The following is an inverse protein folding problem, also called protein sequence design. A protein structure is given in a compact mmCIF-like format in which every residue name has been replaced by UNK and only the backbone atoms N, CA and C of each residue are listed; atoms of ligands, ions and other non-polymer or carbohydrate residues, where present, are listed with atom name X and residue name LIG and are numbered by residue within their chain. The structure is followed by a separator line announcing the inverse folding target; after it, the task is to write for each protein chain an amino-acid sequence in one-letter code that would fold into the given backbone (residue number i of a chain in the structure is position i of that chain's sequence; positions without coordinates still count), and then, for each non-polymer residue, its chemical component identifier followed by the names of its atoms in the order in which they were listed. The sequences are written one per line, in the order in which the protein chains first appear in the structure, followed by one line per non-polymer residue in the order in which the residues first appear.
data_IF_601289073291
#
_entry.id   IF_601289073291
#
_cell.length_a   1.000
_cell.length_b   1.000
_cell.length_c   1.000
_cell.angle_alpha   90.00
_cell.angle_beta   90.00
_cell.angle_gamma   90.00
#
_symmetry.space_group_name_H-M   'P 1'
#
loop_
_entity.id
_entity.type
_entity.pdbx_description
1 polymer ?
#
# COMPACT_ATOMS: atom_id res chain seq x y z
N UNK A 1 18.10 1.91 7.89
CA UNK A 1 18.05 2.73 8.92
C UNK A 1 16.53 3.53 8.65
N UNK A 2 16.49 4.32 7.02
CA UNK A 2 16.06 5.56 7.07
C UNK A 2 14.40 4.45 6.90
N UNK A 3 13.69 3.71 6.56
CA UNK A 3 12.85 3.10 6.77
C UNK A 3 11.72 3.01 7.91
N UNK A 4 13.03 2.55 8.71
CA UNK A 4 12.42 2.18 10.27
C UNK A 4 12.51 3.04 10.77
N UNK A 5 13.51 4.52 10.75
CA UNK A 5 13.11 5.40 11.23
C UNK A 5 11.57 6.58 10.85
N UNK A 6 11.27 6.22 9.51
CA UNK A 6 9.67 6.64 8.71
C UNK A 6 8.86 5.71 9.65
N UNK A 7 9.08 4.48 10.01
CA UNK A 7 8.19 3.53 10.64
C UNK A 7 7.97 4.16 12.05
N UNK A 8 9.14 4.72 12.69
CA UNK A 8 8.87 4.85 14.27
C UNK A 8 8.06 6.28 13.88
N UNK A 9 8.48 7.24 13.31
CA UNK A 9 7.54 8.64 13.51
C UNK A 9 6.07 8.35 12.56
N UNK A 10 5.90 7.80 12.03
CA UNK A 10 4.56 7.35 11.92
C UNK A 10 3.87 6.94 12.57
N UNK A 11 4.66 5.67 13.70
CA UNK A 11 3.37 4.66 14.33
C UNK A 11 3.15 6.21 15.71
N UNK A 12 3.86 6.91 15.58
CA UNK A 12 3.84 8.32 16.83
C UNK A 12 2.55 8.89 16.59
N UNK A 13 2.30 9.00 15.01
CA UNK A 13 1.20 10.00 14.80
C UNK A 13 0.18 9.03 14.27
N UNK A 14 -0.15 7.79 14.47
CA UNK A 14 -1.33 6.73 14.18
C UNK A 14 -2.45 6.95 15.75
N UNK A 15 -3.83 7.00 15.30
CA UNK A 15 -4.99 7.19 16.28
C UNK A 15 -4.90 5.65 16.83
N UNK A 16 -5.79 5.56 17.87
CA UNK A 16 -5.74 3.94 18.58
C UNK A 16 -5.83 2.78 17.40
N UNK A 17 -7.03 2.68 16.88
CA UNK A 17 -7.57 1.95 15.65
C UNK A 17 -6.62 1.73 14.65
N UNK A 18 -5.74 2.52 13.82
CA UNK A 18 -5.04 2.74 13.22
C UNK A 18 -4.07 1.93 13.99
N UNK A 19 -3.64 2.42 14.91
CA UNK A 19 -2.25 1.78 15.37
C UNK A 19 -2.75 -0.14 16.04
N UNK A 20 -3.73 -0.03 16.70
CA UNK A 20 -4.07 -2.02 16.68
C UNK A 20 -3.76 -2.60 15.59
N UNK A 21 -4.60 -1.96 14.03
CA UNK A 21 -4.51 -2.80 12.89
C UNK A 21 -2.94 -2.74 12.71
N UNK A 22 -2.25 -1.82 12.59
CA UNK A 22 -0.63 -1.96 12.70
C UNK A 22 0.22 -3.35 13.18
N UNK A 23 -0.51 -2.95 14.77
CA UNK A 23 0.85 -4.02 15.50
C UNK A 23 -0.22 -5.57 14.98
N UNK A 24 -1.50 -5.74 15.25
CA UNK A 24 -2.08 -6.77 14.40
C UNK A 24 -1.46 -7.29 13.30
N UNK A 25 -1.01 -7.23 12.25
CA UNK A 25 -0.38 -7.59 11.17
C UNK A 25 1.02 -7.75 11.44
N UNK A 26 1.74 -6.75 12.38
CA UNK A 26 3.32 -7.04 12.66
C UNK A 26 3.20 -8.26 13.10
N UNK A 27 2.47 -8.53 14.67
CA UNK A 27 2.21 -9.69 15.18
C UNK A 27 2.03 -10.78 14.23
N UNK A 28 1.46 -10.94 13.62
CA UNK A 28 1.06 -11.90 12.51
C UNK A 28 2.12 -12.09 12.05
N UNK A 29 3.13 -11.44 11.12
CA UNK A 29 4.30 -11.49 10.73
C UNK A 29 5.42 -12.18 11.26
N UNK A 30 5.67 -11.68 12.59
CA UNK A 30 6.71 -11.97 13.49
C UNK A 30 6.42 -13.28 14.36
N UNK A 31 5.18 -13.23 14.84
CA UNK A 31 5.03 -14.18 15.74
C UNK A 31 4.59 -15.36 14.96
N UNK A 32 5.34 -16.60 15.17
CA UNK A 32 5.00 -18.48 14.95
C UNK A 32 4.06 -18.71 15.76
N UNK A 33 3.09 -18.77 15.09
CA UNK A 33 1.43 -19.33 15.41
C UNK A 33 1.13 -19.57 13.82
N UNK A 34 0.53 -21.11 14.20
CA UNK A 34 0.13 -22.10 13.20
C UNK A 34 -1.07 -21.90 12.80
N UNK A 35 -1.90 -20.54 13.87
CA UNK A 35 -3.66 -20.90 13.32
C UNK A 35 -3.37 -19.17 13.40
N UNK A 36 -2.17 -18.42 13.12
CA UNK A 36 -2.83 -17.12 12.70
C UNK A 36 -3.43 -16.43 11.67
N UNK A 37 -4.24 -15.81 11.06
CA UNK A 37 -4.74 -14.82 10.33
C UNK A 37 -3.69 -14.57 9.41
N UNK A 38 -3.10 -15.22 8.08
CA UNK A 38 -2.10 -14.19 7.08
C UNK A 38 -2.89 -13.04 6.20
N UNK A 39 -3.93 -13.20 6.13
CA UNK A 39 -4.66 -12.49 4.88
C UNK A 39 -5.41 -11.45 5.92
N UNK A 40 -5.71 -10.21 5.79
CA UNK A 40 -6.18 -9.40 6.34
C UNK A 40 -6.76 -8.15 5.32
N UNK A 41 -7.91 -7.47 5.74
CA UNK A 41 -8.45 -6.37 4.98
C UNK A 41 -8.77 -5.19 5.98
N UNK A 42 -8.20 -4.53 5.77
CA UNK A 42 -8.31 -2.87 6.38
C UNK A 42 -9.32 -2.59 5.93
N UNK A 43 -10.70 -1.85 6.52
CA UNK A 43 -11.65 -1.47 6.06
C UNK A 43 -12.05 0.12 6.68
N UNK A 44 -12.92 1.10 5.95
CA UNK A 44 -13.09 2.02 6.90
C UNK A 44 -13.68 2.98 5.79
N UNK A 45 -13.86 3.79 6.26
CA UNK A 45 -14.46 5.18 5.58
C UNK A 45 -13.80 6.36 4.55
N UNK A 46 -13.92 6.88 3.59
CA UNK A 46 -13.09 7.78 3.26
C UNK A 46 -12.33 8.92 4.14
N UNK A 47 -11.04 9.11 3.88
CA UNK A 47 -10.78 9.94 4.61
C UNK A 47 -9.84 9.78 6.01
N UNK A 48 -10.27 7.88 6.34
CA UNK A 48 -9.57 7.43 7.56
C UNK A 48 -7.92 7.39 7.80
N UNK A 49 -7.62 7.66 6.28
CA UNK A 49 -5.98 7.53 6.40
C UNK A 49 -5.64 5.66 6.44
N UNK A 50 -6.00 5.37 5.57
CA UNK A 50 -5.68 3.89 5.08
C UNK A 50 -4.47 3.66 4.78
N UNK A 51 -4.46 5.02 3.52
CA UNK A 51 -3.01 4.82 2.96
C UNK A 51 -1.93 4.93 4.07
N UNK A 52 -2.12 5.51 4.80
CA UNK A 52 -1.21 5.92 6.08
C UNK A 52 -0.77 4.96 7.37
N UNK A 53 -1.78 4.12 7.02
CA UNK A 53 -1.60 2.74 7.95
C UNK A 53 -0.69 1.50 6.99
N UNK A 54 -1.03 1.59 5.47
CA UNK A 54 -0.24 0.91 4.75
C UNK A 54 1.17 1.06 4.51
N UNK A 55 1.18 2.64 4.24
CA UNK A 55 2.74 2.85 4.51
C UNK A 55 3.40 2.65 5.45
N UNK A 56 3.04 2.95 6.83
CA UNK A 56 3.72 2.57 7.96
C UNK A 56 3.80 1.19 8.51
N UNK A 57 3.01 0.23 7.86
CA UNK A 57 3.33 -1.26 7.63
C UNK A 57 4.22 -1.63 6.67
N UNK A 58 4.51 -1.09 5.62
CA UNK A 58 5.59 -0.96 4.66
C UNK A 58 6.80 -0.60 4.88
N UNK A 59 6.98 0.76 5.17
CA UNK A 59 8.15 0.95 6.50
C UNK A 59 8.89 -0.22 7.39
N UNK A 60 7.85 -0.10 8.51
CA UNK A 60 8.21 -0.71 9.09
C UNK A 60 8.79 -2.89 8.71
N UNK A 61 8.13 -3.24 7.94
CA UNK A 61 8.74 -4.71 7.21
C UNK A 61 9.74 -4.45 6.85
N UNK A 62 10.15 -3.65 5.70
CA UNK A 62 11.82 -3.17 5.12
C UNK A 62 12.51 -2.73 5.91
N UNK A 63 11.82 -1.79 7.39
CA UNK A 63 13.08 -1.55 8.28
C UNK A 63 13.56 -2.07 8.69
N UNK A 64 12.76 -3.81 9.27
CA UNK A 64 13.33 -5.22 9.98
C UNK A 64 14.05 -6.02 8.84
N UNK A 65 14.41 -5.63 7.30
CA UNK A 65 15.25 -5.86 6.61
C UNK A 65 14.50 -6.78 5.65
N UNK A 66 13.36 -7.48 6.13
CA UNK A 66 12.22 -8.08 5.08
C UNK A 66 12.02 -7.32 3.74
N UNK A 67 10.95 -8.23 3.30
CA UNK A 67 10.82 -7.89 1.50
C UNK A 67 9.24 -7.74 1.60
N UNK A 68 8.86 -6.51 1.39
CA UNK A 68 7.28 -5.90 1.18
C UNK A 68 7.10 -5.48 -0.20
N UNK A 69 5.78 -6.04 -0.67
CA UNK A 69 5.46 -5.97 -2.28
C UNK A 69 4.39 -4.85 -2.25
N UNK A 70 4.04 -3.65 -2.75
CA UNK A 70 3.44 -3.07 -2.83
C UNK A 70 2.50 -3.22 -3.84
N UNK A 71 1.63 -3.42 -3.89
CA UNK A 71 0.35 -3.71 -5.34
C UNK A 71 -0.72 -2.48 -4.93
N UNK A 72 -1.59 -1.67 -6.21
CA UNK A 72 -2.33 -1.21 -6.16
C UNK A 72 -3.30 -1.23 -7.41
N UNK A 73 -4.53 -0.96 -7.13
CA UNK A 73 -5.34 -1.65 -8.37
C UNK A 73 -5.20 0.03 -9.92
N UNK A 74 -4.67 1.33 -9.39
CA UNK A 74 -4.27 2.07 -10.21
C UNK A 74 -2.98 2.71 -9.75
N UNK A 75 -2.66 3.78 -11.21
CA UNK A 75 -1.03 3.87 -10.78
C UNK A 75 -0.92 5.45 -10.17
N UNK A 76 -2.39 6.32 -10.07
CA UNK A 76 -2.40 6.62 -8.55
C UNK A 76 -2.07 6.62 -7.22
N UNK A 77 -2.94 5.44 -7.09
CA UNK A 77 -2.79 4.81 -5.51
C UNK A 77 -1.33 4.08 -5.61
N UNK A 78 -0.89 3.72 -6.39
CA UNK A 78 0.57 3.11 -6.41
C UNK A 78 1.44 4.28 -5.98
N UNK A 79 1.43 5.28 -6.66
CA UNK A 79 2.39 6.34 -6.41
C UNK A 79 2.10 6.83 -5.04
N UNK A 80 1.63 6.77 -3.94
CA UNK A 80 0.96 7.09 -2.46
C UNK A 80 1.93 5.82 -2.17
N UNK A 81 2.29 4.94 -2.54
CA UNK A 81 2.86 3.75 -1.41
C UNK A 81 4.53 3.67 -2.18
N UNK A 82 5.36 3.69 -0.94
CA UNK A 82 6.98 3.55 -1.80
C UNK A 82 7.06 2.15 -2.50
N UNK A 83 7.62 2.60 -3.72
CA UNK A 83 7.84 1.70 -4.58
C UNK A 83 6.68 0.38 -4.69
N UNK A 84 5.76 1.75 -4.61
CA UNK A 84 4.09 0.94 -5.42
C UNK A 84 3.82 0.72 -6.43
N UNK A 85 3.67 -0.11 -7.14
CA UNK A 85 3.39 -0.84 -8.82
C UNK A 85 1.47 -1.37 -8.68
N UNK A 86 1.27 -1.01 -9.63
CA UNK A 86 -0.30 -1.48 -10.29
C UNK A 86 -0.10 -2.81 -10.54
N UNK A 87 -1.38 -3.73 -10.95
CA UNK A 87 -1.40 -5.04 -10.01
C UNK A 87 -1.38 -5.69 -11.77
N UNK A 88 -1.73 -4.66 -12.54
CA UNK A 88 -1.46 -4.80 -13.79
C UNK A 88 -0.03 -5.12 -14.24
N UNK A 89 1.02 -4.23 -13.77
CA UNK A 89 2.19 -4.09 -13.65
C UNK A 89 2.73 -5.33 -13.47
N UNK A 90 2.90 -5.81 -12.03
CA UNK A 90 3.46 -6.74 -11.46
C UNK A 90 2.87 -8.46 -11.78
N UNK A 91 1.44 -8.81 -11.85
CA UNK A 91 1.06 -9.79 -12.45
C UNK A 91 1.10 -10.13 -14.04
N UNK A 92 1.49 -9.01 -14.89
CA UNK A 92 1.13 -9.26 -15.86
C UNK A 92 -0.03 -9.42 -16.83
N UNK A 93 -1.48 -8.96 -15.88
CA UNK A 93 -2.72 -9.30 -16.30
C UNK A 93 -2.93 -8.42 -17.60
N UNK A 94 -3.28 -9.52 -18.83
CA UNK A 94 -3.28 -9.50 -20.34
C UNK A 94 -4.85 -7.84 -20.30
N UNK A 95 -4.27 -6.88 -20.82
CA UNK A 95 -5.12 -5.79 -21.16
C UNK A 95 -6.08 -6.31 -22.55
N UNK A 96 -6.56 -7.56 -22.23
CA UNK A 96 -7.56 -7.71 -23.80
C UNK A 96 -8.85 -8.49 -23.82
N UNK A 97 -9.33 -7.84 -22.10
CA UNK A 97 -10.83 -8.09 -22.09
C UNK A 97 -11.20 -6.51 -21.51
N UNK A 98 -10.78 -5.35 -21.81
CA UNK A 98 -11.76 -4.15 -21.55
C UNK A 98 -11.00 -3.21 -22.61
N UNK A 99 -11.83 -2.87 -23.06
CA UNK A 99 -11.63 -1.44 -24.10
C UNK A 99 -11.86 -0.91 -23.53
N UNK A 100 -10.58 -0.27 -22.59
CA UNK A 100 -10.49 1.65 -21.85
C UNK A 100 -10.10 2.39 -23.25
N UNK A 101 -11.33 2.74 -23.90
CA UNK A 101 -11.06 4.11 -25.25
C UNK A 101 -10.32 5.18 -23.78
N UNK A 102 -8.91 5.29 -23.20
CA UNK A 102 -8.33 6.62 -23.34
C UNK A 102 -7.85 7.41 -24.43
N UNK A 103 -8.82 7.55 -25.21
CA UNK A 103 -7.84 8.81 -26.02
C UNK A 103 -7.61 10.26 -25.66
N UNK A 104 -6.15 10.32 -25.40
CA UNK A 104 -5.76 11.82 -24.65
C UNK A 104 -6.09 12.75 -26.66
N UNK A 105 -6.80 13.79 -26.50
CA UNK A 105 -6.74 14.01 -27.32
C UNK A 105 -6.51 15.78 -27.18
N UNK A 106 -4.86 16.48 -27.74
CA UNK A 106 -4.47 16.92 -27.36
C UNK A 106 -4.74 17.75 -28.38
N UNK A 107 -6.25 19.14 -28.29
CA UNK A 107 -6.36 19.92 -29.16
C UNK A 107 -5.11 21.19 -28.77
N UNK A 108 -4.39 21.45 -29.84
CA UNK A 108 -3.18 22.21 -30.14
C UNK A 108 -3.98 23.78 -30.64
N UNK A 109 -4.39 24.51 -30.08
CA UNK A 109 -4.86 25.88 -30.33
C UNK A 109 -3.49 26.35 -30.55
N UNK A 110 -3.75 26.67 -32.10
CA UNK A 110 -3.03 27.56 -32.82
C UNK A 110 -3.78 29.00 -33.02
N UNK A 111 -3.07 30.25 -32.68
CA UNK A 111 -3.55 31.45 -32.95
C UNK A 111 -2.59 32.15 -34.50
#
# INVERSE_FOLDING_TARGET
MEEQSKANANIEKLNSEQRYSVYKVLHAIYEYQTDMPKCFFLDGPAGTGKTFVYSTLLHAVRGKGDQAITVASTGIAATFLSGGRTAHSIFKIPLTQCHFNMQFETKHLRS
#
